data_IF_738506794651
#
_entry.id   IF_738506794651
#
_cell.length_a   1.000
_cell.length_b   1.000
_cell.length_c   1.000
_cell.angle_alpha   90.00
_cell.angle_beta   90.00
_cell.angle_gamma   90.00
#
_symmetry.space_group_name_H-M   'P 1'
#
loop_
_entity.id
_entity.type
_entity.pdbx_description
1 polymer ?
#
# COMPACT_ATOMS: atom_id res chain seq x y z
N UNK A 1 32.46 -18.48 -57.08
CA UNK A 1 31.85 -17.29 -56.83
C UNK A 1 30.52 -17.16 -56.85
N UNK A 2 30.12 -17.72 -56.02
CA UNK A 2 28.20 -17.64 -56.10
C UNK A 2 27.43 -16.58 -55.22
N UNK A 3 26.87 -16.19 -55.94
CA UNK A 3 25.85 -15.08 -56.41
C UNK A 3 24.69 -15.20 -55.26
N UNK A 4 24.99 -14.78 -54.19
CA UNK A 4 23.56 -14.60 -52.96
C UNK A 4 22.85 -14.71 -53.33
N UNK A 5 21.57 -15.99 -53.40
CA UNK A 5 20.58 -15.88 -53.39
C UNK A 5 19.90 -14.99 -52.62
N UNK A 6 19.17 -14.08 -51.94
CA UNK A 6 18.10 -13.00 -51.95
C UNK A 6 17.03 -13.74 -52.05
N UNK A 7 16.06 -14.08 -51.67
CA UNK A 7 14.94 -14.15 -52.10
C UNK A 7 13.79 -13.47 -51.73
N UNK A 8 12.89 -12.60 -52.68
CA UNK A 8 12.42 -11.39 -52.96
C UNK A 8 11.09 -10.92 -52.20
N UNK A 9 10.83 -12.52 -51.05
CA UNK A 9 9.63 -12.05 -50.10
C UNK A 9 10.57 -11.99 -48.89
N UNK A 10 11.80 -11.87 -48.95
CA UNK A 10 12.21 -11.13 -47.62
C UNK A 10 12.51 -9.76 -47.64
N UNK A 11 12.02 -9.21 -48.51
CA UNK A 11 12.53 -7.65 -49.11
C UNK A 11 11.26 -6.59 -48.04
N UNK A 12 9.84 -7.03 -48.96
CA UNK A 12 8.77 -6.63 -48.15
C UNK A 12 8.20 -6.79 -46.37
N UNK A 13 8.11 -5.74 -45.62
CA UNK A 13 7.90 -6.31 -44.58
C UNK A 13 6.45 -6.80 -43.99
N UNK A 14 5.76 -6.69 -44.73
CA UNK A 14 4.51 -7.87 -44.69
C UNK A 14 4.52 -9.34 -45.45
N UNK A 15 5.25 -9.00 -46.40
CA UNK A 15 5.57 -10.47 -47.15
C UNK A 15 6.47 -11.71 -46.49
N UNK A 16 7.53 -10.54 -45.69
CA UNK A 16 8.80 -11.50 -44.66
C UNK A 16 7.98 -12.12 -43.50
N UNK A 17 7.28 -11.34 -43.25
CA UNK A 17 6.15 -12.15 -41.81
C UNK A 17 5.60 -13.30 -42.49
N UNK A 18 4.47 -13.04 -43.33
CA UNK A 18 3.96 -14.50 -43.78
C UNK A 18 5.07 -15.54 -44.27
N UNK A 19 6.10 -15.16 -44.98
CA UNK A 19 7.11 -16.21 -45.61
C UNK A 19 7.34 -16.95 -44.37
N UNK A 20 8.17 -15.85 -43.09
CA UNK A 20 8.82 -16.59 -42.24
C UNK A 20 7.93 -17.44 -41.01
N UNK A 21 6.66 -16.99 -41.58
CA UNK A 21 5.97 -17.76 -40.39
C UNK A 21 5.25 -19.20 -41.14
N UNK A 22 5.08 -19.39 -42.38
CA UNK A 22 4.96 -20.74 -43.51
C UNK A 22 6.53 -21.58 -43.15
N UNK A 23 7.97 -20.54 -43.08
CA UNK A 23 9.28 -21.57 -43.55
C UNK A 23 10.00 -20.18 -42.80
N UNK A 24 10.06 -20.98 -41.22
CA UNK A 24 10.75 -20.49 -40.13
C UNK A 24 12.47 -21.17 -40.57
N UNK A 25 12.79 -21.86 -40.77
CA UNK A 25 14.17 -22.02 -41.45
C UNK A 25 14.72 -20.84 -42.30
N UNK A 26 13.73 -20.17 -42.78
CA UNK A 26 14.72 -19.30 -43.66
C UNK A 26 14.79 -17.29 -42.96
N UNK A 27 14.73 -18.05 -41.45
CA UNK A 27 15.39 -16.96 -40.68
C UNK A 27 17.06 -16.90 -40.27
N UNK A 28 17.64 -17.84 -40.79
CA UNK A 28 18.99 -18.15 -40.71
C UNK A 28 19.62 -17.50 -42.09
N UNK A 29 18.73 -17.23 -42.82
CA UNK A 29 19.16 -16.72 -44.22
C UNK A 29 18.74 -14.56 -44.03
N UNK A 30 18.21 -14.42 -43.31
CA UNK A 30 17.55 -13.24 -42.86
C UNK A 30 17.86 -12.72 -41.48
N UNK A 31 18.81 -13.11 -40.47
CA UNK A 31 18.53 -13.13 -39.46
C UNK A 31 19.29 -11.26 -39.01
N UNK A 32 20.20 -10.43 -39.77
CA UNK A 32 20.44 -9.36 -39.85
C UNK A 32 19.13 -8.16 -40.22
N UNK A 33 18.16 -8.61 -40.98
CA UNK A 33 17.19 -7.78 -41.32
C UNK A 33 15.97 -7.98 -40.77
N UNK A 34 16.02 -9.17 -39.76
CA UNK A 34 14.67 -9.66 -39.27
C UNK A 34 14.79 -8.67 -37.61
N UNK A 35 13.60 -7.85 -37.65
CA UNK A 35 13.32 -7.03 -36.57
C UNK A 35 12.33 -7.74 -35.43
N UNK A 36 12.50 -9.01 -34.81
CA UNK A 36 11.67 -9.81 -33.86
C UNK A 36 10.14 -8.80 -33.13
N UNK A 37 10.47 -8.07 -32.64
CA UNK A 37 9.55 -7.17 -31.87
C UNK A 37 8.51 -6.58 -32.62
N UNK A 38 8.82 -6.69 -34.02
CA UNK A 38 7.80 -6.20 -35.20
C UNK A 38 7.32 -6.84 -35.80
N UNK A 39 7.66 -8.12 -35.78
CA UNK A 39 6.94 -9.45 -36.55
C UNK A 39 5.38 -9.69 -35.47
N UNK A 40 4.46 -10.07 -36.43
CA UNK A 40 3.49 -10.98 -35.91
C UNK A 40 3.51 -12.16 -34.45
N UNK A 41 2.47 -12.06 -33.84
CA UNK A 41 2.84 -13.29 -32.96
C UNK A 41 2.55 -14.74 -33.35
N UNK A 42 2.10 -14.32 -34.69
CA UNK A 42 1.68 -16.07 -35.12
C UNK A 42 3.24 -16.19 -35.71
N UNK A 43 3.95 -15.51 -36.42
CA UNK A 43 4.94 -15.72 -37.15
C UNK A 43 6.32 -15.37 -35.57
N UNK A 44 6.62 -15.10 -34.77
CA UNK A 44 7.05 -15.19 -33.58
C UNK A 44 7.12 -16.58 -33.33
N UNK A 45 5.58 -17.07 -32.96
CA UNK A 45 5.25 -18.39 -32.71
C UNK A 45 5.62 -19.56 -33.53
N UNK A 46 5.73 -19.60 -34.83
CA UNK A 46 6.03 -20.26 -35.85
C UNK A 46 7.66 -20.18 -35.79
N UNK A 47 8.55 -19.18 -35.43
CA UNK A 47 9.47 -19.24 -35.75
C UNK A 47 10.33 -19.82 -34.07
N UNK A 48 9.77 -19.72 -32.92
CA UNK A 48 9.98 -20.35 -31.72
C UNK A 48 9.92 -21.79 -31.59
N UNK A 49 9.75 -22.76 -32.56
CA UNK A 49 9.99 -23.80 -32.96
C UNK A 49 11.37 -24.12 -33.14
N UNK A 50 12.41 -22.96 -33.99
CA UNK A 50 13.53 -23.37 -34.01
C UNK A 50 14.43 -23.24 -32.54
N UNK A 51 14.08 -23.20 -31.82
CA UNK A 51 14.76 -23.30 -30.43
C UNK A 51 15.67 -22.26 -30.14
N UNK A 52 15.49 -21.28 -31.32
CA UNK A 52 16.45 -20.02 -31.44
C UNK A 52 16.68 -19.18 -30.05
N UNK A 53 17.66 -19.13 -29.33
CA UNK A 53 16.98 -18.49 -27.92
C UNK A 53 16.36 -16.87 -27.99
N UNK A 54 16.92 -16.18 -28.29
CA UNK A 54 16.67 -14.59 -28.86
C UNK A 54 15.11 -14.74 -29.57
N UNK A 55 14.60 -15.73 -30.34
CA UNK A 55 13.40 -16.17 -30.73
C UNK A 55 12.28 -16.55 -29.61
N UNK A 56 12.76 -17.61 -29.08
CA UNK A 56 12.17 -18.43 -27.93
C UNK A 56 12.09 -16.92 -26.33
N UNK A 57 13.05 -16.33 -26.32
CA UNK A 57 12.95 -15.47 -25.87
C UNK A 57 11.64 -14.42 -25.98
N UNK A 58 11.83 -13.64 -27.55
CA UNK A 58 10.59 -12.71 -27.77
C UNK A 58 9.76 -13.12 -27.45
N UNK A 59 9.22 -14.50 -27.55
CA UNK A 59 7.41 -15.25 -27.32
C UNK A 59 7.26 -15.48 -25.84
N UNK A 60 8.46 -15.53 -24.73
CA UNK A 60 8.13 -15.62 -23.92
C UNK A 60 7.74 -13.58 -23.66
N UNK A 61 8.16 -13.13 -24.27
CA UNK A 61 7.74 -11.57 -24.07
C UNK A 61 5.95 -11.29 -24.68
N UNK A 62 6.25 -11.90 -25.81
CA UNK A 62 4.24 -12.12 -26.40
C UNK A 62 3.31 -12.69 -25.34
N UNK A 63 3.95 -13.63 -24.71
CA UNK A 63 3.21 -14.60 -23.60
C UNK A 63 2.90 -13.30 -22.71
N UNK A 64 4.10 -13.10 -22.11
CA UNK A 64 3.58 -12.12 -20.73
C UNK A 64 2.39 -10.88 -20.93
N UNK A 65 2.41 -10.44 -22.57
CA UNK A 65 1.91 -9.48 -23.07
C UNK A 65 0.27 -9.88 -22.92
N UNK A 66 0.07 -10.77 -23.43
CA UNK A 66 -1.13 -11.84 -23.12
C UNK A 66 -1.56 -12.11 -21.54
N UNK A 67 -0.75 -11.58 -20.60
CA UNK A 67 -1.37 -12.11 -19.27
C UNK A 67 -1.11 -13.79 -19.01
N UNK A 68 -0.26 -14.46 -20.10
CA UNK A 68 -0.05 -15.70 -19.66
C UNK A 68 1.44 -16.54 -19.41
N UNK A 69 1.37 -14.95 -17.84
CA UNK A 69 2.98 -15.14 -17.13
C UNK A 69 3.55 -16.26 -16.70
N UNK A 70 2.52 -17.27 -16.63
CA UNK A 70 3.12 -18.52 -16.26
C UNK A 70 3.76 -19.65 -17.50
N UNK A 71 2.93 -19.27 -18.46
CA UNK A 71 3.81 -19.36 -20.09
C UNK A 71 4.72 -19.08 -20.13
N UNK A 72 4.95 -17.63 -19.72
CA UNK A 72 6.15 -17.03 -20.32
C UNK A 72 7.41 -17.21 -19.79
N UNK A 73 7.20 -17.75 -17.99
CA UNK A 73 8.16 -18.21 -17.26
C UNK A 73 8.76 -19.19 -17.97
N UNK A 74 8.29 -20.06 -17.90
CA UNK A 74 8.93 -21.12 -18.89
C UNK A 74 9.61 -20.84 -19.80
N UNK A 75 9.58 -20.03 -21.00
CA UNK A 75 10.62 -19.84 -22.02
C UNK A 75 11.40 -18.43 -20.95
N UNK A 76 11.00 -17.55 -20.52
CA UNK A 76 12.39 -16.85 -20.20
C UNK A 76 13.07 -17.24 -18.65
N UNK A 77 12.94 -18.00 -18.11
CA UNK A 77 13.70 -18.41 -17.45
C UNK A 77 14.77 -20.06 -18.02
N UNK A 78 14.52 -20.08 -19.32
CA UNK A 78 15.89 -21.12 -19.87
C UNK A 78 16.24 -20.11 -20.51
N UNK A 79 16.01 -19.04 -21.26
CA UNK A 79 16.63 -18.35 -22.40
C UNK A 79 17.10 -17.15 -21.92
N UNK A 80 17.49 -16.55 -20.88
CA UNK A 80 17.34 -15.26 -20.00
C UNK A 80 18.97 -14.80 -20.29
N UNK A 81 19.68 -16.04 -20.14
CA UNK A 81 21.20 -15.52 -20.17
C UNK A 81 21.67 -14.89 -21.96
N UNK A 82 20.41 -15.62 -22.39
CA UNK A 82 21.03 -15.48 -24.32
C UNK A 82 20.44 -14.10 -24.71
N UNK A 83 18.82 -13.34 -23.98
CA UNK A 83 18.67 -12.19 -24.29
C UNK A 83 18.93 -10.95 -24.38
N UNK A 84 18.59 -10.22 -25.43
CA UNK A 84 19.13 -8.73 -25.52
C UNK A 84 18.30 -7.49 -24.37
N UNK A 85 19.11 -7.26 -23.76
CA UNK A 85 19.03 -6.13 -22.76
C UNK A 85 17.56 -5.37 -23.11
N UNK A 86 17.21 -5.10 -24.75
CA UNK A 86 15.92 -4.63 -24.88
C UNK A 86 14.52 -5.62 -24.57
N UNK A 87 14.70 -6.99 -24.76
CA UNK A 87 13.97 -8.21 -24.59
C UNK A 87 13.94 -7.95 -23.38
N UNK A 88 14.65 -7.77 -22.39
CA UNK A 88 14.90 -8.34 -20.80
C UNK A 88 13.74 -7.00 -20.14
N UNK A 89 14.11 -5.88 -20.77
CA UNK A 89 13.59 -4.41 -20.28
C UNK A 89 11.84 -4.48 -20.73
N UNK A 90 11.78 -5.40 -21.95
CA UNK A 90 10.56 -5.66 -22.16
C UNK A 90 9.48 -6.28 -21.29
N UNK A 91 10.29 -7.36 -21.13
CA UNK A 91 9.63 -8.51 -20.49
C UNK A 91 9.02 -7.93 -18.26
N UNK A 92 10.74 -7.42 -18.19
CA UNK A 92 10.48 -6.83 -17.15
C UNK A 92 9.21 -5.63 -17.08
N UNK A 93 9.15 -4.48 -17.75
CA UNK A 93 7.78 -3.52 -17.90
C UNK A 93 6.64 -4.58 -17.89
N UNK A 94 6.30 -5.54 -18.75
CA UNK A 94 4.76 -6.35 -18.37
C UNK A 94 5.02 -7.15 -16.94
N UNK A 95 5.85 -7.73 -16.74
CA UNK A 95 6.13 -8.05 -15.43
C UNK A 95 5.63 -7.28 -14.09
N UNK A 96 6.24 -6.33 -14.40
CA UNK A 96 5.83 -4.76 -13.15
C UNK A 96 4.72 -4.61 -13.10
N UNK A 97 3.90 -4.19 -14.42
CA UNK A 97 2.25 -4.70 -14.62
C UNK A 97 1.68 -5.40 -14.18
N UNK A 98 2.32 -6.72 -14.14
CA UNK A 98 1.48 -7.70 -13.26
C UNK A 98 1.51 -8.00 -11.92
N UNK A 99 2.48 -6.93 -11.57
CA UNK A 99 3.38 -6.80 -10.10
C UNK A 99 3.79 -8.05 -9.71
N UNK A 100 4.53 -8.76 -10.67
CA UNK A 100 5.02 -10.24 -10.31
C UNK A 100 6.69 -10.09 -10.02
N UNK A 101 6.73 -9.30 -8.58
CA UNK A 101 8.08 -8.92 -7.45
C UNK A 101 8.75 -10.06 -7.96
N UNK A 102 8.56 -11.44 -7.75
CA UNK A 102 9.48 -12.69 -7.88
C UNK A 102 10.31 -12.88 -9.03
N UNK A 103 9.38 -12.69 -10.12
CA UNK A 103 9.98 -12.69 -11.75
C UNK A 103 10.96 -11.91 -11.96
N UNK A 104 10.75 -10.29 -11.45
CA UNK A 104 11.49 -9.42 -11.59
C UNK A 104 12.65 -9.69 -11.09
N UNK A 105 12.46 -9.83 -9.46
CA UNK A 105 13.72 -10.26 -8.50
C UNK A 105 14.69 -10.90 -9.21
N UNK A 106 14.13 -12.45 -9.80
CA UNK A 106 15.13 -13.98 -10.34
C UNK A 106 15.86 -12.93 -11.82
N UNK A 107 15.04 -12.12 -12.73
CA UNK A 107 15.80 -11.48 -13.51
C UNK A 107 16.92 -10.50 -13.15
N UNK A 108 16.45 -9.49 -12.01
CA UNK A 108 17.86 -8.85 -11.56
C UNK A 108 18.64 -9.48 -11.30
N UNK A 109 18.38 -10.84 -10.61
CA UNK A 109 19.63 -11.79 -10.11
C UNK A 109 20.77 -12.14 -11.17
N UNK A 110 20.70 -11.91 -12.31
CA UNK A 110 21.30 -12.53 -13.58
C UNK A 110 21.27 -11.60 -14.45
N UNK A 111 20.76 -10.54 -14.73
CA UNK A 111 20.55 -9.44 -15.69
C UNK A 111 20.59 -8.10 -15.01
N UNK A 112 21.80 -7.22 -15.46
CA UNK A 112 21.19 -5.55 -15.20
C UNK A 112 20.15 -5.21 -15.42
N UNK A 113 19.45 -4.24 -14.55
CA UNK A 113 18.03 -3.75 -14.90
C UNK A 113 18.54 -2.51 -15.02
N UNK A 114 17.61 -1.57 -15.38
CA UNK A 114 17.70 0.00 -15.11
C UNK A 114 17.24 0.42 -13.95
N UNK A 115 17.74 1.20 -13.24
CA UNK A 115 17.70 1.66 -11.99
C UNK A 115 16.40 2.16 -11.21
N UNK A 116 15.30 2.33 -11.87
CA UNK A 116 14.02 2.88 -11.65
C UNK A 116 13.06 1.21 -11.11
N UNK A 117 13.41 -0.08 -12.64
CA UNK A 117 13.31 -1.03 -11.77
C UNK A 117 13.55 -2.02 -10.44
N UNK A 118 15.15 -1.59 -10.13
CA UNK A 118 15.85 -1.81 -9.14
C UNK A 118 14.74 -1.12 -7.71
N UNK A 119 14.96 0.44 -7.93
CA UNK A 119 14.14 0.88 -6.84
C UNK A 119 12.39 0.37 -6.74
N UNK A 120 12.01 0.32 -7.83
CA UNK A 120 10.56 -0.41 -7.75
C UNK A 120 10.66 -1.83 -6.52
N UNK A 121 11.55 -2.81 -7.33
CA UNK A 121 11.71 -3.76 -6.55
C UNK A 121 11.88 -3.99 -4.59
N UNK A 122 13.38 -2.56 -4.58
CA UNK A 122 13.52 -2.24 -3.33
C UNK A 122 12.76 -1.91 -2.28
N UNK A 123 11.63 -0.85 -2.75
CA UNK A 123 10.61 -0.02 -1.96
C UNK A 123 9.37 -1.11 -1.98
N UNK A 124 9.36 -2.36 -2.97
CA UNK A 124 8.08 -3.62 -2.11
C UNK A 124 8.89 -4.36 -1.42
N UNK A 125 10.17 -4.52 -0.97
CA UNK A 125 10.85 -5.66 -0.14
C UNK A 125 11.03 -4.40 1.19
N UNK A 126 11.08 -3.50 1.25
CA UNK A 126 10.70 -2.64 2.64
C UNK A 126 12.60 -2.54 2.85
N UNK A 127 13.39 -2.46 1.50
CA UNK A 127 14.71 -1.57 1.79
C UNK A 127 14.83 -0.41 2.43
N UNK A 128 16.25 -0.09 3.07
CA UNK A 128 15.58 0.72 4.15
C UNK A 128 15.84 1.99 3.24
N UNK A 129 15.90 3.26 4.13
CA UNK A 129 15.29 4.75 3.21
C UNK A 129 16.48 4.78 2.74
N UNK A 130 17.69 4.92 3.92
CA UNK A 130 19.06 4.75 3.06
C UNK A 130 19.46 4.44 1.97
N UNK A 131 19.04 3.64 1.65
CA UNK A 131 19.20 3.22 0.10
C UNK A 131 18.75 4.10 -1.29
N UNK A 132 17.80 4.86 -1.05
CA UNK A 132 17.05 5.74 -1.86
C UNK A 132 17.59 7.76 -1.55
N UNK A 133 17.93 8.56 -1.93
CA UNK A 133 17.58 9.90 -2.03
C UNK A 133 16.05 10.31 -2.03
N UNK A 134 16.07 11.99 -1.82
CA UNK A 134 14.79 12.33 -1.90
C UNK A 134 13.73 12.30 -3.34
N UNK A 135 14.89 12.72 -4.53
CA UNK A 135 13.76 12.12 -6.05
C UNK A 135 13.87 11.81 -6.46
N UNK A 136 14.39 9.64 -5.66
CA UNK A 136 14.17 9.00 -5.87
C UNK A 136 12.59 8.26 -5.45
N UNK A 137 12.79 8.75 -4.06
CA UNK A 137 11.35 8.45 -3.58
C UNK A 137 10.46 9.10 -4.71
N UNK A 138 10.62 10.45 -4.48
CA UNK A 138 9.67 11.61 -5.22
C UNK A 138 8.76 10.66 -6.51
N UNK A 139 9.97 9.76 -7.24
CA UNK A 139 9.42 9.63 -8.30
C UNK A 139 8.59 8.72 -8.42
N UNK A 140 8.10 8.01 -6.63
CA UNK A 140 7.16 6.84 -6.15
C UNK A 140 6.04 7.27 -5.47
N UNK A 141 5.94 9.02 -5.90
CA UNK A 141 5.08 9.34 -4.38
C UNK A 141 5.15 9.69 -3.37
N UNK A 142 6.21 9.46 -2.65
CA UNK A 142 6.48 9.33 -1.34
C UNK A 142 7.52 10.60 -0.99
N UNK A 143 7.39 10.63 0.27
CA UNK A 143 8.67 11.67 1.08
C UNK A 143 9.75 11.06 1.86
N UNK A 144 11.07 11.13 1.41
CA UNK A 144 12.00 10.95 2.95
C UNK A 144 11.74 10.99 3.79
N UNK A 145 12.14 10.26 5.32
CA UNK A 145 12.25 10.39 6.42
C UNK A 145 12.63 11.59 6.55
N UNK A 146 13.87 11.87 6.13
CA UNK A 146 14.63 13.26 6.64
C UNK A 146 13.77 14.59 5.65
N UNK A 147 13.23 14.37 5.07
CA UNK A 147 12.30 15.49 4.39
C UNK A 147 11.34 16.41 5.39
N UNK A 148 11.41 17.94 5.18
CA UNK A 148 10.35 18.31 6.15
C UNK A 148 9.24 18.06 5.62
N UNK A 149 7.98 18.15 6.47
CA UNK A 149 6.44 18.21 6.32
C UNK A 149 6.15 19.65 6.81
N UNK A 150 5.13 20.09 6.07
CA UNK A 150 4.43 21.41 6.37
C UNK A 150 2.90 21.18 6.74
N UNK A 151 2.80 21.64 7.85
CA UNK A 151 0.84 21.50 7.61
C UNK A 151 0.37 22.78 7.87
N UNK A 152 -1.17 23.03 7.34
CA UNK A 152 -1.63 24.15 7.70
C UNK A 152 -1.83 24.60 9.08
N UNK A 153 -1.94 26.13 9.35
CA UNK A 153 -1.59 26.47 10.61
C UNK A 153 -2.59 26.12 11.70
N UNK A 154 -3.91 25.81 11.26
CA UNK A 154 -5.17 25.83 11.33
C UNK A 154 -5.87 24.75 12.12
N UNK A 155 -4.38 23.78 11.26
CA UNK A 155 -4.48 21.93 11.72
C UNK A 155 -4.32 21.74 13.14
N UNK A 156 -5.90 21.04 13.75
CA UNK A 156 -5.49 20.66 14.98
C UNK A 156 -4.79 19.40 15.41
N UNK A 157 -5.10 18.08 14.28
CA UNK A 157 -4.43 17.42 14.29
C UNK A 157 -3.68 16.80 13.25
N UNK A 158 -2.10 17.40 13.31
CA UNK A 158 -1.17 17.04 12.29
C UNK A 158 -0.72 15.45 12.19
N UNK A 159 -1.00 14.70 11.60
CA UNK A 159 -0.57 13.29 11.03
C UNK A 159 0.33 12.89 9.83
N UNK A 160 2.01 12.55 10.47
CA UNK A 160 2.94 12.16 9.79
C UNK A 160 1.98 10.29 8.95
N UNK A 161 2.30 10.63 7.40
CA UNK A 161 1.80 8.90 7.03
C UNK A 161 3.04 8.21 6.79
N UNK A 162 2.95 7.15 7.30
CA UNK A 162 4.28 6.31 7.16
C UNK A 162 3.85 5.14 6.46
N UNK A 163 4.93 4.71 5.42
CA UNK A 163 4.72 3.50 5.09
C UNK A 163 5.73 2.07 5.02
N UNK A 164 6.34 1.43 4.96
CA UNK A 164 7.18 0.07 4.81
C UNK A 164 6.91 -0.10 3.49
N UNK A 165 6.50 0.01 2.24
CA UNK A 165 6.24 -0.38 0.64
C UNK A 165 5.71 0.32 -0.06
N UNK A 166 5.81 0.05 -0.90
CA UNK A 166 5.18 0.63 -2.45
C UNK A 166 3.53 0.64 -2.79
N UNK A 167 3.10 -0.50 -2.21
CA UNK A 167 1.50 -0.98 -2.78
C UNK A 167 0.51 -0.13 -1.61
N UNK A 168 0.97 0.59 -0.52
CA UNK A 168 0.45 1.08 0.50
C UNK A 168 0.48 2.62 0.07
N UNK A 169 1.35 2.79 -1.11
CA UNK A 169 1.03 4.65 -0.91
C UNK A 169 -0.25 5.11 -2.27
N UNK A 170 -0.56 3.86 -2.67
CA UNK A 170 -1.70 4.37 -3.28
C UNK A 170 -3.30 4.47 -2.89
N UNK A 171 -2.54 3.22 -1.62
CA UNK A 171 -4.12 3.27 -1.03
C UNK A 171 -3.91 4.29 0.50
N UNK A 172 -2.95 4.74 0.58
CA UNK A 172 -2.75 5.88 1.57
C UNK A 172 -3.35 7.15 0.97
N UNK A 173 -3.44 7.43 -0.55
CA UNK A 173 -3.09 8.58 -0.68
C UNK A 173 -4.93 8.35 -1.45
N UNK A 174 -5.44 7.31 -1.78
CA UNK A 174 -6.76 7.17 -1.78
C UNK A 174 -7.15 7.82 -0.70
N UNK A 175 -7.10 7.12 0.80
CA UNK A 175 -7.46 7.47 1.74
C UNK A 175 -7.69 9.02 2.21
N UNK A 176 -6.53 9.48 1.88
CA UNK A 176 -6.13 11.10 2.28
C UNK A 176 -6.70 11.73 1.46
N UNK A 177 -6.97 11.52 -0.20
CA UNK A 177 -8.00 12.75 -0.88
C UNK A 177 -9.00 12.46 -0.13
N UNK A 178 -9.66 11.39 -0.29
CA UNK A 178 -11.31 10.42 0.44
C UNK A 178 -11.58 11.51 1.28
N UNK A 179 -10.58 11.42 2.19
CA UNK A 179 -10.83 12.37 3.68
C UNK A 179 -10.88 13.81 3.18
N UNK A 180 -9.87 14.33 2.65
CA UNK A 180 -10.00 15.54 2.02
C UNK A 180 -11.17 16.62 1.37
N UNK A 181 -11.76 15.70 0.58
CA UNK A 181 -13.24 15.70 -0.33
C UNK A 181 -14.27 15.94 1.12
N UNK A 182 -14.28 15.14 1.87
CA UNK A 182 -15.14 15.39 2.98
C UNK A 182 -14.64 14.94 4.43
N UNK A 183 -14.54 16.08 4.97
CA UNK A 183 -13.34 16.00 5.94
C UNK A 183 -14.57 15.42 7.31
N UNK A 184 -14.14 14.71 8.32
CA UNK A 184 -14.34 14.40 9.33
C UNK A 184 -14.04 14.58 11.17
N UNK A 185 -14.44 15.38 11.64
CA UNK A 185 -15.96 15.72 11.56
C UNK A 185 -15.96 17.37 11.13
N UNK A 186 -14.91 17.94 10.95
CA UNK A 186 -14.75 18.98 9.95
C UNK A 186 -13.68 19.38 9.21
N UNK A 187 -13.72 20.20 8.41
CA UNK A 187 -12.22 21.02 8.02
C UNK A 187 -11.14 21.29 9.47
N UNK A 188 -10.24 20.46 8.76
CA UNK A 188 -9.09 20.99 9.35
C UNK A 188 -8.74 20.24 11.22
N UNK A 189 -9.78 19.03 11.31
CA UNK A 189 -9.81 18.50 12.19
C UNK A 189 -8.77 17.22 12.27
N UNK A 190 -8.43 16.74 11.09
CA UNK A 190 -6.67 16.14 11.00
C UNK A 190 -6.35 16.69 9.49
N UNK A 191 -5.05 16.97 9.40
CA UNK A 191 -4.14 16.89 8.23
C UNK A 191 -2.71 16.14 7.91
N UNK A 192 -3.14 15.09 6.76
CA UNK A 192 -2.17 14.51 6.80
C UNK A 192 -1.02 14.83 5.88
N UNK A 193 0.11 14.13 5.75
CA UNK A 193 1.11 14.66 5.09
C UNK A 193 1.31 13.48 4.13
N UNK A 194 1.81 14.07 2.75
CA UNK A 194 2.45 12.83 2.00
C UNK A 194 2.91 11.62 2.39
N UNK A 195 2.51 10.15 1.64
CA UNK A 195 3.15 9.12 2.34
C UNK A 195 4.80 9.42 2.47
N UNK A 196 5.40 9.16 3.60
CA UNK A 196 6.70 8.86 4.00
C UNK A 196 6.95 7.34 4.09
N UNK A 197 8.19 7.37 3.23
CA UNK A 197 8.84 6.34 2.89
C UNK A 197 9.87 5.80 4.24
N UNK A 198 9.46 4.66 5.28
CA UNK A 198 10.18 4.18 5.70
C UNK A 198 10.89 3.06 5.93
N UNK A 199 10.47 2.24 4.95
CA UNK A 199 11.06 1.16 4.65
C UNK A 199 10.47 0.00 5.93
N UNK A 200 11.47 -1.01 6.37
CA UNK A 200 11.17 -2.35 7.26
C UNK A 200 11.99 -1.72 8.74
N UNK A 201 12.46 0.08 8.72
CA UNK A 201 12.93 0.55 9.80
C UNK A 201 12.48 -0.28 11.42
N UNK A 202 10.79 -0.17 11.41
CA UNK A 202 9.97 -0.41 12.71
C UNK A 202 9.74 -1.95 12.51
N UNK A 203 10.16 -2.83 11.61
CA UNK A 203 9.48 -4.47 11.79
C UNK A 203 8.70 -4.50 12.16
N UNK A 204 7.53 -3.92 11.61
CA UNK A 204 5.74 -3.82 11.62
C UNK A 204 5.47 -5.96 11.70
N UNK A 205 4.92 -6.33 12.76
CA UNK A 205 4.83 -7.27 12.69
C UNK A 205 3.27 -7.90 13.12
N UNK A 206 2.33 -8.62 12.86
CA UNK A 206 1.27 -8.96 13.66
C UNK A 206 1.66 -9.63 15.23
N UNK A 207 0.46 -9.09 16.09
CA UNK A 207 1.02 -10.04 17.32
C UNK A 207 -0.12 -10.90 17.78
N UNK A 208 -0.34 -11.69 18.94
CA UNK A 208 -0.81 -12.72 19.22
C UNK A 208 -2.74 -12.52 18.95
N UNK A 209 -2.86 -10.93 19.10
CA UNK A 209 -4.23 -11.08 18.18
C UNK A 209 -4.42 -10.54 16.96
N UNK A 210 -3.66 -10.62 16.52
CA UNK A 210 -3.01 -10.40 14.83
C UNK A 210 -2.96 -8.93 14.67
N UNK A 211 -3.24 -7.92 15.83
CA UNK A 211 -3.01 -6.59 15.34
C UNK A 211 -1.78 -6.13 15.30
N UNK A 212 -1.44 -5.22 14.20
CA UNK A 212 0.13 -5.09 13.78
C UNK A 212 0.55 -3.89 15.01
N UNK A 213 1.86 -4.12 15.14
CA UNK A 213 2.61 -4.00 16.40
C UNK A 213 4.09 -3.78 15.34
N UNK A 214 4.01 -2.51 15.68
CA UNK A 214 5.24 -1.65 15.36
C UNK A 214 6.55 -1.01 15.78
N UNK A 215 7.87 -1.27 16.42
CA UNK A 215 8.92 -0.89 17.19
C UNK A 215 8.99 0.52 16.70
N UNK A 216 8.49 1.80 17.22
CA UNK A 216 8.42 2.93 17.30
C UNK A 216 9.78 3.85 17.60
N UNK A 217 10.42 3.01 18.91
CA UNK A 217 11.47 3.06 18.96
C UNK A 217 12.25 3.19 18.49
N UNK A 218 12.77 2.07 17.63
CA UNK A 218 13.28 1.81 16.32
C UNK A 218 13.61 3.11 15.30
N UNK A 219 12.56 3.30 14.96
CA UNK A 219 11.99 4.43 14.27
C UNK A 219 12.63 6.05 14.69
N UNK A 220 11.98 6.04 16.53
CA UNK A 220 12.77 6.97 16.99
C UNK A 220 14.20 6.95 16.94
N UNK A 221 15.56 6.01 17.22
CA UNK A 221 16.51 5.91 16.97
C UNK A 221 17.28 6.51 15.43
N UNK A 222 16.04 5.96 14.37
CA UNK A 222 16.67 6.08 13.05
C UNK A 222 16.26 7.73 12.44
N UNK A 223 15.44 7.81 12.80
CA UNK A 223 14.56 9.38 11.98
C UNK A 223 13.86 10.53 13.44
N UNK A 224 14.97 10.57 15.01
CA UNK A 224 14.39 11.26 15.73
C UNK A 224 13.48 12.79 15.60
N UNK A 225 13.85 13.38 14.17
CA UNK A 225 13.10 14.76 14.16
C UNK A 225 11.41 14.23 13.20
N UNK A 226 11.41 12.76 12.71
CA UNK A 226 10.34 12.42 12.11
C UNK A 226 8.97 12.50 12.37
N UNK A 227 8.95 11.89 13.86
CA UNK A 227 7.79 11.72 14.70
C UNK A 227 7.18 13.09 15.43
N UNK A 228 8.29 14.08 15.46
CA UNK A 228 7.90 15.46 16.25
C UNK A 228 7.85 16.63 15.50
N UNK A 229 6.95 16.12 13.56
CA UNK A 229 7.12 17.29 12.78
C UNK A 229 5.15 17.16 12.49
N UNK A 230 4.68 16.38 13.54
CA UNK A 230 3.35 15.62 13.48
C UNK A 230 2.76 15.86 14.90
N UNK A 231 1.20 15.23 15.36
CA UNK A 231 0.99 15.31 16.73
C UNK A 231 0.29 13.79 16.90
N UNK A 232 0.24 12.73 15.63
CA UNK A 232 -0.04 11.61 15.54
C UNK A 232 0.94 11.22 13.99
N UNK A 233 0.34 9.77 14.24
CA UNK A 233 1.34 8.87 13.18
C UNK A 233 0.17 7.89 12.28
N UNK A 234 0.06 7.74 11.60
CA UNK A 234 -0.55 6.88 11.05
C UNK A 234 0.36 5.85 9.77
N UNK A 235 0.52 4.54 9.79
CA UNK A 235 1.58 3.64 9.16
C UNK A 235 0.60 2.39 8.52
N UNK A 236 0.91 2.38 7.43
CA UNK A 236 0.08 1.38 6.75
C UNK A 236 1.19 0.03 6.36
N UNK A 237 0.70 -1.25 6.96
CA UNK A 237 1.67 -2.09 6.90
C UNK A 237 1.46 -3.04 5.78
N UNK A 238 2.45 -4.22 5.91
CA UNK A 238 1.74 -5.40 4.97
C UNK A 238 0.65 -6.35 5.48
N UNK A 239 0.85 -6.53 6.58
CA UNK A 239 0.40 -7.08 7.28
C UNK A 239 -0.29 -6.93 9.30
N UNK A 240 -1.26 -7.94 9.58
CA UNK A 240 -1.97 -7.45 10.83
C UNK A 240 -3.08 -6.43 10.81
N UNK A 241 -4.11 -6.62 11.64
CA UNK A 241 -5.11 -5.83 11.49
C UNK A 241 -4.70 -4.36 12.06
N UNK A 242 -5.49 -3.00 11.51
CA UNK A 242 -5.95 -2.25 12.18
C UNK A 242 -5.79 -1.56 13.58
N UNK A 243 -5.38 -0.78 14.17
CA UNK A 243 -5.36 -0.76 15.80
C UNK A 243 -4.87 1.16 15.92
N UNK A 244 -4.77 1.29 17.20
CA UNK A 244 -4.54 2.50 17.28
C UNK A 244 -4.20 2.35 18.98
N UNK A 245 -2.61 2.58 18.91
CA UNK A 245 -1.57 2.66 19.91
C UNK A 245 -1.27 3.85 20.35
N UNK A 246 -1.77 4.53 21.54
CA UNK A 246 -1.45 5.77 21.44
C UNK A 246 -1.47 6.85 20.34
N UNK A 247 -0.66 7.33 20.09
CA UNK A 247 -0.56 8.60 19.07
C UNK A 247 -0.34 7.97 17.37
N UNK A 248 0.10 6.35 17.60
CA UNK A 248 0.02 5.89 16.35
C UNK A 248 -1.48 5.23 16.14
N UNK A 249 -1.81 5.16 14.58
CA UNK A 249 -2.35 3.83 13.65
C UNK A 249 -2.12 2.92 13.13
N UNK A 250 -1.58 2.19 13.28
CA UNK A 250 -1.93 1.17 12.00
C UNK A 250 -2.72 0.22 11.49
N UNK A 251 -2.52 0.10 9.58
CA UNK A 251 -3.16 0.02 8.90
C UNK A 251 -3.01 -1.27 7.99
N UNK A 252 -3.47 -1.69 7.39
CA UNK A 252 -2.75 -2.51 6.06
C UNK A 252 -3.68 -2.55 5.01
N UNK A 253 -2.49 -2.59 3.73
CA UNK A 253 -3.15 -2.53 2.69
C UNK A 253 -4.37 -3.01 1.85
N UNK A 254 -5.29 -4.40 2.64
CA UNK A 254 -6.64 -4.20 2.73
C UNK A 254 -7.66 -4.00 3.40
N UNK A 255 -6.93 -3.21 4.30
CA UNK A 255 -7.92 -1.91 5.14
C UNK A 255 -9.27 -1.18 4.18
N UNK A 256 -9.81 -0.98 4.66
CA UNK A 256 -11.45 -0.40 3.60
C UNK A 256 -10.88 1.15 4.46
N UNK A 257 -11.62 1.97 3.65
CA UNK A 257 -11.82 3.36 4.35
C UNK A 257 -12.70 3.67 5.01
N UNK A 258 -13.37 2.59 5.74
CA UNK A 258 -14.40 2.85 6.84
C UNK A 258 -13.88 2.20 8.09
N UNK A 259 -12.91 1.45 7.90
CA UNK A 259 -11.81 0.86 9.00
C UNK A 259 -10.74 2.02 9.48
N UNK A 260 -10.48 2.70 8.39
CA UNK A 260 -9.61 4.09 8.49
C UNK A 260 -10.27 4.97 9.59
N UNK A 261 -11.77 5.45 9.33
CA UNK A 261 -12.23 6.33 9.92
C UNK A 261 -12.54 5.88 11.17
N UNK A 262 -12.77 4.52 11.43
CA UNK A 262 -13.25 3.89 13.08
C UNK A 262 -11.87 4.64 13.63
N UNK A 263 -10.52 3.64 13.01
CA UNK A 263 -9.74 4.27 13.99
C UNK A 263 -8.87 5.79 13.97
N UNK A 264 -9.55 6.41 13.11
CA UNK A 264 -9.21 7.77 13.24
C UNK A 264 -10.30 8.39 14.56
N UNK A 265 -11.28 7.79 14.61
CA UNK A 265 -12.17 7.99 15.89
C UNK A 265 -11.16 7.70 16.96
N UNK A 266 -10.76 6.75 17.28
CA UNK A 266 -9.34 6.72 18.08
C UNK A 266 -8.54 7.50 18.82
N UNK A 267 -8.28 7.80 17.38
CA UNK A 267 -7.48 8.85 18.00
C UNK A 267 -7.82 10.42 18.38
N UNK A 268 -9.46 10.74 18.37
CA UNK A 268 -10.00 11.60 19.29
C UNK A 268 -10.89 10.55 20.44
N UNK A 269 -10.36 9.99 20.75
CA UNK A 269 -10.25 8.40 22.17
C UNK A 269 -11.75 8.64 22.41
N UNK A 270 -12.36 8.11 21.50
CA UNK A 270 -13.53 6.98 20.99
C UNK A 270 -13.26 5.38 21.68
N UNK A 271 -14.27 4.94 21.84
CA UNK A 271 -13.99 3.69 22.65
C UNK A 271 -15.13 2.56 21.53
N UNK A 272 -14.20 1.21 21.41
CA UNK A 272 -15.52 0.19 20.82
C UNK A 272 -16.99 -0.10 21.32
N UNK A 273 -17.54 -0.27 21.12
CA UNK A 273 -19.01 -0.83 21.32
C UNK A 273 -19.03 -2.28 21.49
N UNK A 274 -18.49 -2.55 20.87
CA UNK A 274 -18.14 -4.14 20.73
C UNK A 274 -17.80 -4.47 21.75
N UNK A 275 -17.70 -6.18 22.61
CA UNK A 275 -16.89 -6.53 23.65
C UNK A 275 -15.66 -6.52 23.83
N UNK A 276 -14.98 -5.94 24.14
CA UNK A 276 -13.44 -5.27 24.42
C UNK A 276 -12.84 -6.56 24.88
N UNK A 277 -11.47 -7.18 24.76
CA UNK A 277 -10.85 -8.02 25.03
C UNK A 277 -10.63 -8.43 27.11
N UNK A 278 -10.58 -9.15 27.86
CA UNK A 278 -11.38 -8.86 28.79
C UNK A 278 -10.42 -8.25 29.79
N UNK A 279 -8.77 -7.92 29.52
CA UNK A 279 -7.80 -7.56 29.91
C UNK A 279 -8.51 -6.18 29.99
N UNK A 280 -8.89 -5.77 28.73
CA UNK A 280 -9.38 -4.01 28.73
C UNK A 280 -10.73 -3.86 29.26
N UNK A 281 -11.72 -4.65 28.93
CA UNK A 281 -12.51 -4.54 30.66
C UNK A 281 -12.55 -4.60 31.50
N UNK A 282 -11.63 -5.43 32.33
CA UNK A 282 -11.27 -5.20 33.64
C UNK A 282 -10.74 -3.95 34.02
N UNK A 283 -10.29 -2.96 33.31
CA UNK A 283 -9.22 -1.49 33.85
C UNK A 283 -10.32 -0.81 33.49
N UNK A 284 -11.57 -0.82 32.20
CA UNK A 284 -12.08 0.39 31.46
C UNK A 284 -13.04 0.37 32.08
N UNK A 285 -13.47 -0.56 32.55
CA UNK A 285 -15.38 -0.48 32.97
C UNK A 285 -15.43 -0.75 35.03
N UNK A 286 -14.16 -0.70 35.45
CA UNK A 286 -13.82 -0.96 36.58
C UNK A 286 -14.33 0.57 37.75
N UNK A 287 -14.82 1.58 36.90
CA UNK A 287 -15.04 2.91 37.71
C UNK A 287 -15.93 3.45 36.81
N UNK A 288 -16.92 3.82 37.91
CA UNK A 288 -17.87 4.63 37.47
C UNK A 288 -17.82 5.84 36.51
N UNK A 289 -18.35 6.83 35.43
CA UNK A 289 -18.00 7.83 34.89
C UNK A 289 -17.98 7.54 33.02
N UNK A 290 -17.85 8.75 32.78
CA UNK A 290 -17.72 9.02 31.30
C UNK A 290 -15.97 8.85 31.32
N UNK A 291 -15.79 7.45 30.28
CA UNK A 291 -14.40 7.17 29.65
C UNK A 291 -14.06 7.54 28.52
N UNK A 292 -14.77 7.84 27.75
CA UNK A 292 -15.12 8.45 26.21
C UNK A 292 -15.84 9.43 25.63
N UNK A 293 -15.59 9.78 24.86
CA UNK A 293 -16.92 10.55 24.36
C UNK A 293 -18.02 9.87 23.54
N UNK A 294 -18.24 8.62 23.51
CA UNK A 294 -19.37 7.44 23.40
C UNK A 294 -19.32 6.19 24.13
N UNK A 295 -18.56 6.64 25.24
CA UNK A 295 -18.52 5.65 26.14
C UNK A 295 -18.84 6.25 27.84
N UNK A 296 -19.94 5.56 28.53
CA UNK A 296 -20.22 5.68 29.91
C UNK A 296 -20.27 4.56 30.42
N UNK A 297 -19.85 4.06 32.26
CA UNK A 297 -19.59 3.23 32.16
C UNK A 297 -20.35 3.62 33.98
N UNK A 298 -21.66 2.43 34.36
CA UNK A 298 -22.13 2.84 35.97
C UNK A 298 -23.24 2.44 35.56
N UNK A 299 -24.27 3.21 36.11
CA UNK A 299 -25.46 3.01 36.23
C UNK A 299 -26.30 3.97 35.40
N UNK A 300 -27.20 3.06 34.69
CA UNK A 300 -28.32 3.75 33.69
C UNK A 300 -28.81 5.37 34.16
N UNK A 301 -29.44 5.57 34.90
CA UNK A 301 -29.49 7.09 35.80
C UNK A 301 -28.63 7.59 35.82
N UNK A 302 -27.63 7.83 35.95
CA UNK A 302 -26.12 8.44 35.87
C UNK A 302 -25.62 8.66 34.19
N UNK A 303 -26.35 7.97 33.37
CA UNK A 303 -25.55 8.21 32.11
C UNK A 303 -26.37 9.28 31.30
N UNK A 304 -25.66 9.81 30.34
CA UNK A 304 -26.67 10.84 29.32
C UNK A 304 -27.73 10.55 28.97
N UNK A 305 -28.81 11.33 28.97
CA UNK A 305 -29.99 11.39 28.89
C UNK A 305 -30.17 10.74 27.38
N UNK A 306 -30.62 9.59 27.21
CA UNK A 306 -30.95 8.64 25.68
C UNK A 306 -29.58 7.86 25.39
N UNK A 307 -28.89 7.64 26.15
CA UNK A 307 -28.16 6.53 26.19
C UNK A 307 -28.32 5.20 26.68
N UNK A 308 -27.47 4.36 25.82
CA UNK A 308 -28.42 2.67 25.90
C UNK A 308 -27.24 1.91 25.69
N UNK A 309 -27.73 0.83 26.31
CA UNK A 309 -26.11 -0.71 26.83
C UNK A 309 -25.87 -0.79 25.41
N UNK A 310 -23.99 -0.62 25.84
CA UNK A 310 -23.29 -0.87 25.74
C UNK A 310 -22.61 -2.29 25.41
N UNK A 311 -21.87 -2.96 24.32
CA UNK A 311 -21.55 -4.56 24.72
C UNK A 311 -19.87 -4.25 25.24
N UNK A 312 -19.50 -3.21 25.44
CA UNK A 312 -17.91 -3.18 25.68
C UNK A 312 -17.68 -3.42 27.04
N UNK A 313 -18.51 -2.96 27.65
CA UNK A 313 -18.23 -3.92 29.08
C UNK A 313 -18.33 -5.33 29.36
N UNK A 314 -18.89 -6.06 28.94
CA UNK A 314 -19.39 -7.62 28.57
C UNK A 314 -18.68 -8.10 29.89
N UNK A 315 -17.43 -8.15 29.83
CA UNK A 315 -16.45 -8.25 30.46
C UNK A 315 -15.50 -7.26 32.18
N UNK A 316 -16.49 -6.97 32.21
CA UNK A 316 -16.26 -5.26 33.25
C UNK A 316 -17.19 -5.70 34.60
N UNK A 317 -16.23 -4.94 35.53
CA UNK A 317 -17.30 -5.17 36.85
C UNK A 317 -18.46 -4.02 36.76
N UNK A 318 -18.67 -3.65 35.89
CA UNK A 318 -19.89 -2.30 35.74
C UNK A 318 -20.63 -2.04 33.88
N UNK A 319 -21.40 -1.78 34.11
CA UNK A 319 -22.15 -1.59 32.74
C UNK A 319 -21.64 -0.83 32.02
N UNK A 320 -21.63 -1.02 30.71
CA UNK A 320 -21.34 0.55 29.39
C UNK A 320 -23.07 0.62 28.92
N UNK A 321 -22.76 2.37 28.34
CA UNK A 321 -23.33 2.46 27.97
C UNK A 321 -23.37 3.54 26.47
N UNK A 322 -23.62 3.86 25.57
CA UNK A 322 -23.15 4.10 24.19
C UNK A 322 -24.50 5.26 23.66
N UNK A 323 -24.23 5.99 22.87
CA UNK A 323 -25.00 7.50 22.60
C UNK A 323 -26.33 6.79 21.53
N UNK A 324 -25.99 5.46 21.05
CA UNK A 324 -27.46 5.55 20.13
C UNK A 324 -28.11 3.46 20.08
N UNK A 325 -28.81 3.57 20.46
CA UNK A 325 -29.76 1.94 19.95
C UNK A 325 -29.28 1.29 18.97
N UNK A 326 -29.11 2.12 17.76
CA UNK A 326 -28.99 1.30 16.54
C UNK A 326 -27.14 1.11 16.56
N UNK A 327 -26.58 -0.35 15.40
CA UNK A 327 -24.85 -0.12 15.68
C UNK A 327 -24.51 1.34 14.76
N UNK A 328 -23.38 1.29 15.82
CA UNK A 328 -22.50 2.87 15.13
C UNK A 328 -21.46 2.29 14.66
N UNK A 329 -20.34 3.46 13.93
CA UNK A 329 -19.57 2.82 13.24
C UNK A 329 -18.19 2.88 14.33
N UNK A 330 -18.44 2.66 15.87
CA UNK A 330 -17.83 2.28 17.06
C UNK A 330 -17.96 0.91 17.36
N UNK A 331 -19.29 -0.03 17.00
CA UNK A 331 -19.71 -1.30 17.13
C UNK A 331 -19.38 -2.29 15.59
N UNK A 332 -20.10 -1.38 14.30
CA UNK A 332 -19.52 -1.91 13.49
C UNK A 332 -18.63 -0.89 12.15
N UNK A 333 -17.75 -1.55 11.66
CA UNK A 333 -16.88 -0.32 11.39
C UNK A 333 -17.46 0.16 9.85
N UNK A 334 -18.34 -0.70 9.36
CA UNK A 334 -18.92 -0.43 7.88
C UNK A 334 -20.16 0.80 7.66
N UNK A 335 -20.79 0.83 9.03
CA UNK A 335 -21.58 1.53 9.05
C UNK A 335 -21.47 3.04 8.93
N UNK A 336 -22.11 3.88 8.20
CA UNK A 336 -22.14 5.21 7.91
C UNK A 336 -21.76 5.91 9.68
N UNK A 337 -20.78 6.66 9.12
CA UNK A 337 -21.19 8.25 10.85
C UNK A 337 -22.69 8.50 10.77
N UNK A 338 -23.05 8.69 11.66
CA UNK A 338 -24.49 9.27 12.43
C UNK A 338 -24.18 10.77 12.53
N UNK A 339 -24.92 11.78 12.58
CA UNK A 339 -24.98 12.88 13.02
C UNK A 339 -24.84 12.95 14.84
N UNK A 340 -25.07 12.41 15.43
CA UNK A 340 -24.80 11.90 16.82
C UNK A 340 -23.21 12.06 17.20
N UNK A 341 -22.77 11.13 16.96
CA UNK A 341 -21.15 10.70 16.37
C UNK A 341 -20.63 12.19 16.33
N UNK A 342 -20.84 12.30 14.96
CA UNK A 342 -20.11 13.71 14.34
C UNK A 342 -19.91 15.19 15.28
N UNK A 343 -21.18 14.82 16.01
CA UNK A 343 -21.23 16.08 17.04
C UNK A 343 -20.08 15.91 18.31
N UNK A 344 -20.04 14.70 18.64
CA UNK A 344 -19.21 14.09 20.11
C UNK A 344 -18.18 14.30 19.33
N UNK A 345 -17.67 13.96 18.35
CA UNK A 345 -16.01 13.96 17.65
C UNK A 345 -16.02 15.53 17.59
N UNK A 346 -16.95 16.13 16.95
CA UNK A 346 -16.36 17.33 17.01
C UNK A 346 -16.09 18.13 18.56
N UNK A 347 -17.08 17.40 19.44
CA UNK A 347 -16.61 18.45 20.31
C UNK A 347 -15.20 17.64 21.37
N UNK A 348 -15.34 16.57 21.03
CA UNK A 348 -13.50 15.82 21.20
C UNK A 348 -12.52 16.48 20.56
N UNK A 349 -12.70 16.57 19.22
CA UNK A 349 -11.25 17.99 18.72
C UNK A 349 -11.82 19.05 19.15
N UNK A 350 -12.67 19.95 19.87
CA UNK A 350 -12.37 21.38 19.98
C UNK A 350 -11.74 21.24 21.52
N UNK A 351 -11.91 20.05 22.70
CA UNK A 351 -11.62 20.17 23.41
C UNK A 351 -10.16 19.37 23.68
N UNK A 352 -9.72 19.16 22.40
CA UNK A 352 -8.12 18.24 22.53
C UNK A 352 -7.58 19.46 21.95
N UNK A 353 -8.14 20.78 21.04
CA UNK A 353 -6.94 21.97 20.85
C UNK A 353 -7.19 22.74 21.82
N UNK A 354 -8.48 22.78 22.53
CA UNK A 354 -7.89 23.83 24.17
C UNK A 354 -7.24 23.53 24.92
N UNK A 355 -7.26 22.19 25.29
CA UNK A 355 -6.09 21.69 26.30
C UNK A 355 -4.53 21.80 25.40
N UNK A 356 -4.40 21.79 24.28
CA UNK A 356 -3.19 21.73 23.85
C UNK A 356 -2.66 23.43 23.82
N UNK A 357 -3.85 24.48 23.71
CA UNK A 357 -3.46 25.97 23.98
C UNK A 357 -3.30 25.91 25.07
N UNK A 358 -3.46 25.52 26.26
CA UNK A 358 -3.67 26.21 27.47
C UNK A 358 -2.10 25.06 28.33
N UNK A 359 -1.45 24.43 27.50
CA UNK A 359 -0.03 24.05 27.63
C UNK A 359 0.66 24.77 27.34
N UNK A 360 0.59 25.82 26.55
CA UNK A 360 1.59 26.57 26.16
C UNK A 360 1.81 28.12 26.87
#
# INVERSE_FOLDING_TARGET
>A
MAQSGHHPLLLSSHSQAAFLALHPHSFYQAQSRVVLHALPDATIRSLSKLEQPEIAFEWAVRLAGQGLYARSRVYWQRYLNHASQSQVTRLVALLKVAQDIDAISQIALKRPLPMHYLDWLALHRGVLPSAFNSERLAAHNMLSPLDSVTFARECINRVVVLTDHLAAVSKLKEFIIRYASAPEPSVWSYCFSEPIYIGDTMQCTPDNSQFAYCDVAALKRAYPELLAQGDKAVMMTRQGNANVRGDMMTLNTQSEYAVFMHELMHFSGFEDEYSVPEQKAKWLCQRAGRHAPNLYVGELNDAPKGWVKSNTCNYGALQAYKPSEGWSIMEYQTRPLTEQYRRLWQQAINAQHAKRWAKK
#
